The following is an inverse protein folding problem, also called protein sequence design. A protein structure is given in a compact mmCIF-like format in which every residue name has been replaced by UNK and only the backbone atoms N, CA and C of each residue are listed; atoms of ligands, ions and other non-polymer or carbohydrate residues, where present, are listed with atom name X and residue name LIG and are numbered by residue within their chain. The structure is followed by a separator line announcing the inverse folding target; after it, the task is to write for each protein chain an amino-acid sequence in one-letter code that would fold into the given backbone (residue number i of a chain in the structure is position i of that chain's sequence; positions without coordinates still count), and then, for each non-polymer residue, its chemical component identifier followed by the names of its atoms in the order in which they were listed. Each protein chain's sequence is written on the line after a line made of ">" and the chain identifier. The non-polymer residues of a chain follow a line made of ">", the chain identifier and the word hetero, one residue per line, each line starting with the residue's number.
data_IF_557987541806
#
_entry.id   IF_557987541806
#
_cell.length_a   1.000
_cell.length_b   1.000
_cell.length_c   1.000
_cell.angle_alpha   90.00
_cell.angle_beta   90.00
_cell.angle_gamma   90.00
#
_symmetry.space_group_name_H-M   'P 1'
#
loop_
_entity.id
_entity.type
_entity.pdbx_description
1 polymer ?
#
# COMPACT_ATOMS: atom_id res chain seq x y z
N UNK A 1 -22.69 -25.67 6.17
CA UNK A 1 -23.74 -25.71 5.82
C UNK A 1 -23.33 -25.01 4.12
N UNK A 2 -24.52 -25.36 3.20
CA UNK A 2 -24.51 -24.75 2.17
C UNK A 2 -25.11 -23.40 1.92
N UNK A 3 -24.48 -22.21 1.26
CA UNK A 3 -24.99 -21.25 1.32
C UNK A 3 -24.66 -20.52 -0.22
N UNK A 4 -25.45 -19.07 -0.36
CA UNK A 4 -25.43 -18.82 -1.86
C UNK A 4 -24.55 -17.13 -1.82
N UNK A 5 -23.83 -16.86 -2.62
CA UNK A 5 -23.50 -15.18 -2.07
C UNK A 5 -23.96 -14.60 -3.52
N UNK A 6 -24.54 -13.71 -3.16
CA UNK A 6 -25.25 -12.66 -3.86
C UNK A 6 -24.33 -11.45 -3.78
N UNK A 7 -23.15 -11.00 -4.75
CA UNK A 7 -22.59 -10.11 -5.09
C UNK A 7 -23.61 -8.47 -6.19
N UNK A 8 -23.04 -8.01 -5.69
CA UNK A 8 -23.91 -6.56 -6.65
C UNK A 8 -22.76 -5.34 -6.70
N UNK A 9 -21.85 -5.74 -6.20
CA UNK A 9 -20.30 -4.84 -6.47
C UNK A 9 -19.42 -5.71 -6.96
N UNK A 10 -18.69 -4.41 -7.36
CA UNK A 10 -17.26 -5.20 -8.45
C UNK A 10 -16.53 -4.10 -8.21
N UNK A 11 -15.13 -4.76 -7.16
CA UNK A 11 -14.25 -3.80 -7.34
C UNK A 11 -13.57 -2.84 -8.72
N UNK A 12 -12.88 -1.55 -9.19
CA UNK A 12 -12.56 -1.25 -9.38
C UNK A 12 -10.78 -2.25 -9.61
N UNK A 13 -10.27 -2.09 -10.92
CA UNK A 13 -8.85 -2.39 -10.92
C UNK A 13 -7.79 -2.01 -10.05
N UNK A 14 -7.66 -0.35 -10.14
CA UNK A 14 -6.78 -0.13 -9.24
C UNK A 14 -7.35 1.16 -8.83
N UNK A 15 -7.19 2.04 -7.04
CA UNK A 15 -7.54 2.78 -6.91
C UNK A 15 -6.58 3.83 -6.48
N UNK A 16 -6.17 4.92 -6.87
CA UNK A 16 -4.78 6.09 -6.51
C UNK A 16 -5.52 6.88 -5.40
N UNK A 17 -4.81 6.71 -3.95
CA UNK A 17 -5.32 7.25 -2.81
C UNK A 17 -4.53 8.29 -2.61
N UNK A 18 -5.35 9.88 -3.09
CA UNK A 18 -4.40 11.21 -2.82
C UNK A 18 -4.47 11.71 -1.38
N UNK A 19 -5.84 10.98 -0.82
CA UNK A 19 -5.79 11.90 0.47
C UNK A 19 -4.85 11.16 1.72
N UNK A 20 -4.19 11.95 2.37
CA UNK A 20 -3.58 11.94 3.62
C UNK A 20 -3.61 10.65 4.60
N UNK A 21 -5.18 11.15 5.57
CA UNK A 21 -5.96 10.21 6.41
C UNK A 21 -6.69 9.17 5.70
N UNK A 22 -6.96 8.99 4.50
CA UNK A 22 -7.07 7.64 4.05
C UNK A 22 -5.70 6.69 3.66
N UNK A 23 -4.81 7.09 3.41
CA UNK A 23 -3.93 6.83 3.33
C UNK A 23 -2.95 6.22 4.77
N UNK A 24 -3.40 6.69 5.39
CA UNK A 24 -2.77 6.38 7.19
C UNK A 24 -3.98 5.14 7.08
N UNK A 25 -5.09 5.50 6.91
CA UNK A 25 -6.02 4.54 7.82
C UNK A 25 -5.92 3.16 6.93
N UNK A 26 -5.53 3.14 5.58
CA UNK A 26 -4.83 2.12 4.55
C UNK A 26 -3.93 1.60 5.21
N UNK A 27 -2.68 2.05 5.52
CA UNK A 27 -1.68 1.50 5.66
C UNK A 27 -1.45 1.46 7.91
N UNK A 28 -2.60 1.53 8.50
CA UNK A 28 -2.65 1.33 9.87
C UNK A 28 -2.30 -0.97 9.68
N UNK A 29 -1.88 -1.08 10.87
CA UNK A 29 -1.51 -2.40 11.35
C UNK A 29 -2.73 -3.01 11.60
N UNK A 30 -3.65 -2.13 11.94
CA UNK A 30 -4.89 -2.89 12.06
C UNK A 30 -5.69 -3.16 11.58
N UNK A 31 -5.78 -2.67 10.18
CA UNK A 31 -6.80 -2.71 9.03
C UNK A 31 -5.95 -3.34 8.24
N UNK A 32 -4.62 -3.77 7.91
CA UNK A 32 -3.95 -4.27 7.01
C UNK A 32 -4.60 -5.99 7.10
N UNK A 33 -5.08 -6.74 8.20
CA UNK A 33 -5.79 -7.87 7.58
C UNK A 33 -6.47 -8.14 7.15
N UNK A 34 -7.65 -7.28 7.33
CA UNK A 34 -8.97 -7.35 6.80
C UNK A 34 -8.76 -6.81 4.96
N UNK A 35 -8.28 -5.86 4.48
CA UNK A 35 -7.81 -5.34 3.21
C UNK A 35 -7.12 -6.54 2.97
N UNK A 36 -6.15 -7.46 3.39
CA UNK A 36 -5.65 -8.36 2.98
C UNK A 36 -6.18 -9.47 2.41
N UNK A 37 -7.60 -9.71 3.50
CA UNK A 37 -8.16 -10.83 3.42
C UNK A 37 -9.29 -10.87 2.34
N UNK A 38 -9.81 -9.61 2.56
CA UNK A 38 -10.74 -8.88 1.04
C UNK A 38 -10.31 -9.40 -0.48
N UNK A 39 -9.13 -10.04 -0.15
CA UNK A 39 -8.43 -9.56 -1.57
C UNK A 39 -9.00 -11.03 -2.19
N UNK A 40 -8.80 -11.93 -1.43
CA UNK A 40 -9.63 -13.38 -1.98
C UNK A 40 -11.02 -13.27 -2.28
N UNK A 41 -11.56 -12.04 -2.57
CA UNK A 41 -13.42 -12.25 -2.92
C UNK A 41 -13.85 -11.57 -1.70
N UNK A 42 -15.39 -11.23 -2.09
CA UNK A 42 -15.97 -10.68 -0.65
C UNK A 42 -16.19 -11.39 0.63
N UNK A 43 -16.18 -10.58 1.95
CA UNK A 43 -16.44 -11.93 3.14
C UNK A 43 -17.71 -11.28 3.91
N UNK A 44 -17.97 -12.16 4.80
CA UNK A 44 -18.79 -11.78 6.05
C UNK A 44 -18.16 -11.53 7.57
N UNK A 45 -18.43 -10.87 8.15
CA UNK A 45 -17.81 -10.09 9.11
C UNK A 45 -16.64 -11.06 9.94
N UNK A 46 -17.23 -12.25 9.94
CA UNK A 46 -17.13 -13.80 11.01
C UNK A 46 -16.09 -14.57 10.04
N UNK A 47 -15.95 -14.57 8.25
CA UNK A 47 -14.56 -14.87 7.90
C UNK A 47 -13.31 -13.66 8.18
N UNK A 48 -13.78 -12.50 8.51
CA UNK A 48 -12.85 -11.71 8.39
C UNK A 48 -12.13 -11.35 9.62
N UNK A 49 -13.04 -12.19 10.97
CA UNK A 49 -12.36 -12.72 12.10
C UNK A 49 -11.76 -13.82 12.36
N UNK A 50 -12.05 -15.20 11.48
CA UNK A 50 -11.23 -16.19 11.53
C UNK A 50 -9.91 -15.74 10.46
N UNK A 51 -9.58 -14.97 9.20
CA UNK A 51 -8.97 -14.52 8.97
C UNK A 51 -7.78 -13.58 9.63
N UNK A 52 -8.73 -12.57 10.11
CA UNK A 52 -8.00 -11.70 11.47
C UNK A 52 -6.91 -12.68 12.52
N UNK A 53 -7.63 -13.47 13.25
CA UNK A 53 -7.50 -14.27 14.16
C UNK A 53 -5.98 -15.39 13.04
N UNK A 54 -6.00 -16.18 12.30
CA UNK A 54 -5.14 -16.58 11.15
C UNK A 54 -3.60 -15.52 11.52
N UNK A 55 -3.78 -14.21 10.68
CA UNK A 55 -2.91 -13.61 10.66
C UNK A 55 -2.47 -12.81 12.13
N UNK A 56 -2.99 -12.98 12.95
CA UNK A 56 -2.56 -12.65 14.95
C UNK A 56 -1.81 -13.62 15.30
N UNK A 57 -1.74 -14.93 14.36
CA UNK A 57 -1.05 -15.90 14.90
C UNK A 57 0.37 -16.07 14.37
N UNK A 58 0.34 -15.93 13.20
CA UNK A 58 1.85 -15.49 12.38
C UNK A 58 2.36 -14.36 12.53
N UNK A 59 1.84 -13.15 13.25
CA UNK A 59 2.54 -11.79 13.80
C UNK A 59 2.12 -11.61 15.11
N UNK A 60 3.26 -11.50 16.15
CA UNK A 60 3.20 -11.15 17.27
C UNK A 60 3.24 -10.13 17.71
N UNK A 61 3.16 -9.00 16.75
CA UNK A 61 2.56 -7.49 17.01
C UNK A 61 1.06 -7.37 17.03
N UNK A 62 0.00 -8.51 16.39
CA UNK A 62 -1.40 -8.00 15.99
C UNK A 62 -1.83 -9.03 16.74
N UNK A 63 -2.67 -8.75 17.83
CA UNK A 63 -3.74 -9.64 18.61
C UNK A 63 -4.72 -10.01 18.13
N UNK A 64 -5.52 -10.85 18.57
CA UNK A 64 -6.77 -11.22 17.32
C UNK A 64 -8.05 -10.47 18.21
N UNK A 65 -8.71 -10.33 16.94
CA UNK A 65 -9.78 -9.12 17.34
C UNK A 65 -11.33 -9.95 17.25
N UNK A 66 -12.20 -9.20 18.15
CA UNK A 66 -13.44 -9.90 18.17
C UNK A 66 -14.58 -9.39 16.49
N UNK A 67 -15.54 -10.10 16.50
CA UNK A 67 -16.47 -9.55 15.81
C UNK A 67 -16.70 -8.09 15.58
N UNK A 68 -17.30 -7.77 16.78
CA UNK A 68 -17.65 -6.11 17.46
C UNK A 68 -16.31 -5.40 16.33
N UNK A 69 -15.07 -5.54 17.24
CA UNK A 69 -13.88 -5.04 16.33
C UNK A 69 -13.40 -5.03 15.31
N UNK A 70 -13.94 -6.07 14.66
CA UNK A 70 -13.55 -5.91 13.09
C UNK A 70 -14.96 -5.15 12.16
N UNK A 71 -15.97 -5.48 12.90
CA UNK A 71 -17.35 -4.49 12.44
C UNK A 71 -16.72 -2.89 12.68
N UNK A 72 -16.39 -2.63 13.60
CA UNK A 72 -15.91 -1.16 13.99
C UNK A 72 -14.64 -1.05 12.64
N UNK A 73 -13.85 -2.00 12.60
CA UNK A 73 -12.70 -1.56 11.65
C UNK A 73 -13.49 -1.51 10.25
N UNK A 74 -14.31 -2.02 9.87
CA UNK A 74 -15.26 -2.69 8.43
C UNK A 74 -16.05 -0.86 8.80
N UNK A 75 -16.51 -0.44 9.45
CA UNK A 75 -17.20 0.61 9.43
C UNK A 75 -16.06 2.17 8.91
N UNK A 76 -14.74 1.70 9.72
CA UNK A 76 -13.89 3.16 9.25
C UNK A 76 -13.49 2.77 7.77
N UNK A 77 -13.21 1.56 7.84
CA UNK A 77 -12.49 1.46 5.86
C UNK A 77 -13.88 1.97 5.43
N UNK A 78 -14.99 1.74 5.30
CA UNK A 78 -16.19 2.06 4.36
C UNK A 78 -16.38 3.59 4.67
N UNK A 79 -16.09 4.19 5.19
CA UNK A 79 -15.70 5.56 5.93
C UNK A 79 -14.52 6.28 5.11
N UNK A 80 -13.96 5.60 5.24
CA UNK A 80 -12.99 5.74 4.23
C UNK A 80 -12.30 5.45 2.43
N UNK A 81 -14.01 5.28 2.07
CA UNK A 81 -14.41 4.50 0.87
C UNK A 81 -13.11 3.28 0.32
N UNK A 82 -12.63 2.95 1.07
CA UNK A 82 -11.64 1.65 0.97
C UNK A 82 -12.35 0.17 0.74
N UNK A 83 -13.86 0.18 1.56
CA UNK A 83 -14.45 -1.11 1.76
C UNK A 83 -15.87 -0.68 1.57
N UNK A 84 -16.87 -1.69 0.91
CA UNK A 84 -18.21 -1.58 0.70
C UNK A 84 -18.73 -2.96 0.94
N UNK A 85 -20.04 -2.25 1.57
CA UNK A 85 -21.24 -3.97 1.56
C UNK A 85 -21.20 -3.92 0.13
N UNK A 86 -20.62 -5.51 -0.58
CA UNK A 86 -20.50 -5.70 -1.96
C UNK A 86 -21.89 -6.97 -1.87
N UNK A 87 -22.48 -7.19 -0.87
CA UNK A 87 -24.01 -7.73 -1.12
C UNK A 87 -24.27 -8.77 -0.10
N UNK A 88 -24.97 -9.94 -0.33
CA UNK A 88 -25.66 -10.98 0.53
C UNK A 88 -25.13 -11.91 0.61
N UNK A 89 -25.21 -12.71 1.72
CA UNK A 89 -24.97 -14.33 1.64
C UNK A 89 -26.18 -15.07 2.23
N UNK A 90 -26.47 -15.92 1.49
CA UNK A 90 -28.28 -16.94 2.03
C UNK A 90 -27.51 -17.96 2.09
N UNK A 91 -28.02 -18.30 3.64
CA UNK A 91 -27.52 -19.71 4.20
C UNK A 91 -29.08 -20.82 3.78
N UNK A 92 -28.64 -21.58 3.12
CA UNK A 92 -30.08 -22.46 2.72
C UNK A 92 -30.96 -23.37 3.67
N UNK A 93 -31.89 -22.61 4.16
CA UNK A 93 -33.29 -23.40 5.01
C UNK A 93 -33.00 -21.83 6.27
N UNK A 94 -32.55 -21.23 6.21
CA UNK A 94 -32.62 -19.82 6.82
C UNK A 94 -33.21 -18.45 6.38
N UNK A 95 -33.32 -18.09 7.47
CA UNK A 95 -33.95 -16.37 6.83
C UNK A 95 -33.01 -15.57 6.84
N UNK A 96 -32.05 -15.54 7.62
CA UNK A 96 -31.20 -14.74 7.78
C UNK A 96 -30.24 -14.41 7.13
N UNK A 97 -29.20 -13.13 6.50
CA UNK A 97 -28.43 -13.10 5.52
C UNK A 97 -27.37 -12.78 6.15
N UNK A 98 -26.63 -12.90 5.85
CA UNK A 98 -25.33 -12.39 6.42
C UNK A 98 -24.19 -11.21 5.17
N UNK A 99 -24.25 -9.69 5.74
CA UNK A 99 -23.75 -8.93 5.00
C UNK A 99 -22.22 -9.38 4.19
N UNK A 100 -21.79 -9.33 2.95
CA UNK A 100 -20.68 -9.50 2.50
C UNK A 100 -20.05 -8.41 1.92
N UNK A 101 -18.74 -7.75 2.61
CA UNK A 101 -18.24 -6.92 2.36
C UNK A 101 -16.96 -7.05 1.35
N UNK A 102 -16.62 -6.22 0.42
CA UNK A 102 -15.07 -5.94 -0.50
C UNK A 102 -14.40 -5.06 -0.70
N UNK A 103 -13.49 -5.11 -0.81
CA UNK A 103 -12.69 -3.69 -0.96
C UNK A 103 -13.16 -3.15 -2.09
N UNK A 104 -13.01 -1.77 -2.25
CA UNK A 104 -13.48 -0.46 -3.35
C UNK A 104 -12.61 -1.02 -4.35
N UNK A 105 -11.30 -1.63 -4.62
CA UNK A 105 -10.50 -2.15 -5.42
C UNK A 105 -9.78 -2.91 -5.20
N UNK A 106 -8.77 -3.67 -6.61
CA UNK A 106 -8.31 -4.88 -6.48
C UNK A 106 -6.57 -4.13 -5.83
N UNK A 107 -6.33 -3.25 -6.07
CA UNK A 107 -4.92 -2.48 -6.23
C UNK A 107 -5.20 -1.46 -5.50
N UNK A 108 -4.89 -0.71 -3.88
CA UNK A 108 -4.70 0.33 -3.80
C UNK A 108 -3.09 1.02 -3.86
N UNK A 109 -3.06 2.19 -4.76
CA UNK A 109 -1.65 3.05 -5.10
C UNK A 109 -1.87 4.28 -4.19
N UNK A 110 -0.90 4.40 -3.21
CA UNK A 110 -0.55 6.09 -2.96
C UNK A 110 -0.30 7.18 -3.56
N UNK A 111 -1.06 7.97 -4.15
CA UNK A 111 -1.07 9.01 -4.73
C UNK A 111 0.09 10.05 -4.36
N UNK A 112 0.24 10.56 -2.99
CA UNK A 112 1.23 11.15 -2.50
C UNK A 112 2.50 10.01 -2.26
N UNK A 113 3.46 10.96 -2.67
CA UNK A 113 5.09 11.30 -1.75
C UNK A 113 4.81 11.47 -0.30
N UNK A 114 5.20 11.02 0.69
CA UNK A 114 5.84 11.80 2.03
C UNK A 114 6.60 12.32 1.82
N UNK A 115 6.73 13.88 1.24
CA UNK A 115 7.21 14.84 0.84
C UNK A 115 8.09 15.21 2.22
N UNK A 116 7.80 15.03 3.23
CA UNK A 116 7.81 15.78 4.33
C UNK A 116 8.95 14.28 4.99
N UNK A 117 8.87 13.34 4.87
CA UNK A 117 9.61 12.25 5.50
C UNK A 117 10.95 12.73 5.59
N UNK A 118 11.43 12.33 4.64
CA UNK A 118 13.42 12.79 4.80
C UNK A 118 13.77 13.55 5.56
N UNK A 119 12.57 15.08 5.56
CA UNK A 119 13.37 16.11 6.48
C UNK A 119 12.88 16.10 7.46
N UNK A 120 11.94 14.67 8.40
CA UNK A 120 11.69 14.97 9.85
C UNK A 120 12.97 13.97 10.34
N UNK A 121 12.87 14.22 11.50
CA UNK A 121 14.03 13.55 12.71
C UNK A 121 14.44 12.31 12.38
N UNK A 122 13.53 11.04 11.80
CA UNK A 122 13.70 9.64 11.32
C UNK A 122 13.94 9.63 10.38
N UNK A 123 13.74 10.15 9.26
CA UNK A 123 14.57 10.09 7.76
C UNK A 123 15.91 10.63 7.66
N UNK A 124 15.83 11.84 8.80
CA UNK A 124 17.53 12.18 8.50
C UNK A 124 18.22 11.50 9.33
N UNK A 125 17.96 10.57 10.29
CA UNK A 125 18.76 9.93 11.21
C UNK A 125 19.24 8.51 9.83
N UNK A 126 17.96 8.26 9.03
CA UNK A 126 18.00 7.10 8.05
C UNK A 126 19.39 7.41 6.37
N UNK A 127 18.92 9.11 6.51
CA UNK A 127 19.66 9.91 5.29
C UNK A 127 21.31 9.44 5.86
N UNK A 128 21.39 10.23 7.10
CA UNK A 128 22.94 10.04 8.04
C UNK A 128 23.72 8.35 7.14
N UNK A 129 22.72 7.41 7.83
CA UNK A 129 23.25 6.26 7.44
C UNK A 129 23.43 6.05 6.19
N UNK A 130 22.59 5.87 5.52
CA UNK A 130 22.97 5.82 3.65
C UNK A 130 23.89 6.80 3.53
N UNK A 131 24.07 7.68 3.83
CA UNK A 131 25.25 8.93 3.59
C UNK A 131 26.74 7.91 3.62
N UNK A 132 26.69 7.84 5.14
CA UNK A 132 27.44 7.06 6.09
C UNK A 132 28.05 5.73 5.18
N UNK A 133 27.11 4.74 4.74
CA UNK A 133 27.45 3.48 3.57
C UNK A 133 28.14 3.97 2.70
N UNK A 134 27.51 5.01 1.65
CA UNK A 134 27.53 5.78 0.63
C UNK A 134 29.12 6.42 0.50
N UNK A 135 29.58 6.86 1.58
CA UNK A 135 30.84 7.42 1.80
C UNK A 135 32.30 6.51 1.85
N UNK A 136 31.80 4.92 2.53
CA UNK A 136 32.55 4.19 2.61
C UNK A 136 32.54 3.24 1.10
N UNK A 137 31.68 3.15 0.10
CA UNK A 137 31.51 2.69 -1.34
C UNK A 137 32.14 3.51 -1.91
N UNK A 138 32.19 4.74 -1.86
CA UNK A 138 32.52 5.70 -2.96
C UNK A 138 34.83 6.36 -2.39
N UNK A 139 35.14 5.43 -1.53
CA UNK A 139 36.41 5.72 -1.00
C UNK A 139 36.35 7.01 0.10
N UNK A 140 35.99 6.75 1.12
CA UNK A 140 35.55 7.95 2.51
C UNK A 140 35.64 9.02 2.05
N UNK A 141 34.88 9.45 0.78
CA UNK A 141 34.48 10.79 0.57
C UNK A 141 33.32 11.69 1.36
N UNK A 142 33.80 12.74 1.86
CA UNK A 142 32.72 13.44 2.82
C UNK A 142 31.40 13.61 1.55
N UNK A 143 30.47 13.15 3.11
CA UNK A 143 29.21 13.67 2.59
C UNK A 143 28.30 15.09 2.98
N UNK A 144 27.66 15.40 2.49
CA UNK A 144 26.93 16.32 2.23
C UNK A 144 25.10 16.00 2.77
N UNK A 145 25.16 15.60 3.97
CA UNK A 145 23.95 14.92 4.53
C UNK A 145 22.37 15.96 4.71
N UNK A 146 22.90 17.23 4.20
CA UNK A 146 21.55 18.32 3.73
C UNK A 146 21.28 17.91 2.35
N UNK A 147 22.19 17.70 1.57
CA UNK A 147 22.15 17.42 0.08
C UNK A 147 21.78 15.87 -0.11
N UNK A 148 21.74 15.04 0.60
CA UNK A 148 21.39 13.61 0.69
C UNK A 148 19.94 13.55 1.22
N UNK A 149 19.54 14.58 1.74
CA UNK A 149 18.09 14.41 2.17
C UNK A 149 16.93 15.19 0.91
N UNK A 150 17.83 16.67 0.53
CA UNK A 150 16.86 17.00 -0.48
C UNK A 150 17.40 16.02 -1.88
N UNK A 151 17.98 15.42 -2.47
CA UNK A 151 17.74 14.23 -2.95
C UNK A 151 16.71 13.05 -2.74
N UNK A 152 16.59 12.83 -1.83
CA UNK A 152 15.77 10.99 -0.94
C UNK A 152 14.03 12.19 -1.44
N UNK A 153 14.41 13.10 -0.53
CA UNK A 153 12.89 14.38 -1.61
C UNK A 153 12.27 14.11 -2.85
N UNK A 154 13.59 14.96 -3.42
CA UNK A 154 13.21 14.61 -4.87
C UNK A 154 12.70 13.42 -5.32
N UNK A 155 13.71 12.28 -5.33
CA UNK A 155 13.97 11.03 -6.22
C UNK A 155 12.42 10.44 -5.58
N UNK A 156 12.04 10.51 -3.77
CA UNK A 156 11.08 9.76 -3.67
C UNK A 156 9.50 10.30 -4.33
N UNK A 157 9.72 11.69 -4.56
CA UNK A 157 8.49 12.54 -5.39
C UNK A 157 8.30 11.97 -6.87
N UNK A 158 9.61 11.74 -7.16
CA UNK A 158 9.59 11.54 -8.81
C UNK A 158 9.05 9.80 -9.03
N UNK A 159 9.54 9.08 -8.13
CA UNK A 159 9.17 7.68 -8.25
C UNK A 159 8.20 7.73 -7.74
N UNK A 160 6.98 8.22 -6.84
CA UNK A 160 5.65 8.53 -7.04
C UNK A 160 4.75 9.11 -8.18
N UNK A 161 5.33 10.14 -8.56
CA UNK A 161 4.75 10.72 -9.82
C UNK A 161 4.92 9.34 -11.41
N UNK A 162 6.33 9.06 -11.49
CA UNK A 162 6.06 7.52 -12.18
C UNK A 162 4.94 6.56 -12.21
N UNK A 163 4.82 6.50 -10.85
CA UNK A 163 3.76 5.28 -10.41
C UNK A 163 2.31 5.82 -11.29
N UNK A 164 2.19 6.76 -10.14
CA UNK A 164 0.63 7.77 -10.71
C UNK A 164 0.73 7.61 -12.16
N UNK A 165 1.09 8.54 -12.93
CA UNK A 165 1.22 8.06 -13.99
C UNK A 165 0.95 6.83 -15.26
N UNK A 166 2.17 6.02 -14.98
CA UNK A 166 1.67 4.88 -15.43
C UNK A 166 0.19 4.33 -15.20
N UNK A 167 -0.35 4.60 -13.69
CA UNK A 167 -1.89 4.22 -13.55
C UNK A 167 -2.82 4.56 -14.12
N UNK A 168 -2.80 6.09 -14.34
CA UNK A 168 -3.75 7.34 -14.72
C UNK A 168 -3.24 7.04 -16.16
N UNK A 169 -2.45 6.33 -17.46
CA UNK A 169 -2.31 6.63 -18.11
C UNK A 169 -2.18 5.04 -19.40
N UNK A 170 -2.53 4.40 -18.01
CA UNK A 170 -2.75 2.71 -18.27
C UNK A 170 -3.84 2.22 -19.35
N UNK A 171 -3.66 1.62 -20.26
CA UNK A 171 -4.72 0.34 -20.91
C UNK A 171 -4.99 -0.91 -20.09
N UNK A 172 -5.53 -1.56 -20.40
CA UNK A 172 -6.35 -2.71 -19.95
C UNK A 172 -5.02 -3.69 -19.86
N UNK A 173 -4.10 -3.61 -20.56
CA UNK A 173 -2.97 -4.76 -21.03
C UNK A 173 -2.23 -4.34 -19.35
N UNK A 174 -1.75 -2.95 -19.22
CA UNK A 174 -0.83 -2.73 -18.51
C UNK A 174 -1.55 -2.80 -16.68
N UNK A 175 -3.31 -2.32 -17.18
CA UNK A 175 -3.89 -2.57 -15.66
C UNK A 175 -3.94 -3.90 -15.26
N UNK A 176 -3.86 -5.26 -16.14
CA UNK A 176 -3.78 -6.51 -16.45
C UNK A 176 -2.52 -6.91 -15.44
N UNK A 177 -1.36 -6.08 -15.84
CA UNK A 177 0.08 -6.97 -15.50
C UNK A 177 0.14 -5.88 -14.11
N UNK A 178 -0.48 -5.39 -13.64
CA UNK A 178 0.12 -4.81 -12.15
C UNK A 178 -1.15 -5.24 -11.54
N UNK A 179 -2.17 -5.82 -12.21
CA UNK A 179 -3.02 -6.76 -10.67
C UNK A 179 -2.77 -7.90 -10.63
N UNK A 180 -2.06 -8.41 -11.56
CA UNK A 180 -1.44 -9.70 -11.78
C UNK A 180 -0.18 -10.04 -10.93
N UNK A 181 0.23 -8.62 -10.28
CA UNK A 181 1.52 -8.65 -9.37
C UNK A 181 1.22 -9.23 -8.09
N UNK A 182 1.94 -10.65 -7.47
CA UNK A 182 1.47 -11.33 -6.33
C UNK A 182 2.01 -9.77 -5.19
N UNK A 183 0.88 -9.96 -4.13
CA UNK A 183 0.69 -8.66 -3.65
C UNK A 183 1.84 -8.63 -2.45
N UNK A 184 2.56 -9.96 -1.79
CA UNK A 184 4.06 -10.06 -1.42
C UNK A 184 4.80 -9.27 -1.83
N UNK A 185 5.06 -8.94 -3.71
CA UNK A 185 6.51 -8.75 -4.29
C UNK A 185 5.47 -6.98 -5.26
N UNK A 186 4.10 -6.91 -4.53
CA UNK A 186 4.00 -5.48 -5.67
C UNK A 186 4.71 -4.05 -5.10
N UNK A 187 4.90 -4.12 -3.70
CA UNK A 187 5.59 -2.91 -3.83
C UNK A 187 7.39 -3.03 -4.00
N UNK A 188 7.79 -3.84 -3.84
CA UNK A 188 8.99 -3.84 -4.39
C UNK A 188 9.28 -4.05 -5.74
N UNK A 189 8.21 -4.50 -6.63
CA UNK A 189 8.48 -4.33 -8.04
C UNK A 189 7.96 -3.28 -8.50
N UNK A 190 6.77 -2.31 -7.66
CA UNK A 190 6.62 -1.01 -7.97
C UNK A 190 7.41 0.03 -8.22
N UNK A 191 8.53 -0.30 -6.70
CA UNK A 191 10.03 0.87 -6.06
C UNK A 191 10.56 0.26 -7.36
N UNK A 192 11.36 -0.90 -7.92
CA UNK A 192 12.26 -1.09 -8.86
C UNK A 192 11.75 -0.57 -10.06
N UNK A 193 10.55 -0.40 -10.75
CA UNK A 193 10.20 0.04 -11.92
C UNK A 193 10.32 1.79 -11.70
N UNK A 194 9.88 2.09 -10.87
CA UNK A 194 10.37 3.68 -10.89
C UNK A 194 11.84 4.24 -10.42
N UNK A 195 12.71 3.09 -9.41
CA UNK A 195 14.37 3.46 -10.00
C UNK A 195 14.32 3.54 -11.29
N UNK A 196 14.15 2.59 -12.11
CA UNK A 196 14.41 1.89 -13.50
C UNK A 196 13.76 3.39 -14.41
N UNK A 197 13.09 3.43 -14.17
CA UNK A 197 12.17 4.51 -14.89
C UNK A 197 12.91 5.76 -14.68
N UNK A 198 13.08 6.29 -13.53
CA UNK A 198 13.83 7.83 -13.13
C UNK A 198 15.35 7.20 -14.23
N UNK A 199 16.14 6.27 -13.56
CA UNK A 199 17.37 6.55 -14.33
C UNK A 199 17.67 6.07 -15.54
N UNK A 200 16.47 6.07 -16.11
CA UNK A 200 16.51 5.75 -17.84
C UNK A 200 16.26 7.51 -18.50
N UNK A 201 15.30 7.84 -17.74
CA UNK A 201 14.54 9.33 -18.17
C UNK A 201 14.97 10.33 -17.55
N UNK A 202 15.49 10.31 -16.10
CA UNK A 202 16.36 11.83 -15.64
C UNK A 202 17.28 11.42 -14.99
N UNK A 203 18.62 10.55 -15.95
CA UNK A 203 19.77 10.16 -15.00
C UNK A 203 20.34 11.40 -14.24
N UNK A 204 20.41 12.65 -14.43
CA UNK A 204 20.74 14.19 -14.07
C UNK A 204 20.12 14.15 -12.63
N UNK A 205 19.35 13.09 -11.89
CA UNK A 205 19.00 13.37 -10.91
C UNK A 205 20.36 12.00 -9.79
N UNK A 206 20.68 11.55 -10.69
CA UNK A 206 21.72 10.78 -9.61
C UNK A 206 23.30 11.04 -10.09
N UNK A 207 23.44 12.08 -10.76
CA UNK A 207 24.25 13.26 -10.46
C UNK A 207 24.10 13.74 -9.74
N UNK A 208 23.16 14.39 -9.47
CA UNK A 208 23.01 15.15 -8.21
C UNK A 208 23.14 14.61 -6.94
N UNK A 209 23.35 12.80 -6.67
CA UNK A 209 23.48 12.04 -5.46
C UNK A 209 25.08 12.61 -5.44
N UNK A 210 25.55 11.80 -6.64
CA UNK A 210 27.00 11.96 -7.16
C UNK A 210 27.57 13.29 -6.52
N UNK A 211 26.99 14.47 -6.65
CA UNK A 211 27.68 16.07 -6.10
C UNK A 211 27.39 16.12 -4.57
N UNK A 212 26.79 14.99 -3.71
CA UNK A 212 26.75 15.22 -2.50
C UNK A 212 28.04 14.46 -1.68
N UNK A 213 29.08 13.93 -2.72
CA UNK A 213 30.05 13.23 -2.28
C UNK A 213 31.20 14.19 -2.69
N UNK A 214 32.04 14.52 -1.61
CA UNK A 214 33.52 15.49 -2.19
C UNK A 214 34.52 14.90 -2.25
#
# INVERSE_FOLDING_TARGET
>A
MAHQDVTTFTPERIKIVYDKKINEILLDPNHAPIIKALRKGPMTVRELEEAYATAAEKNPELEAKSDKTIYRYLKVLEKAELVVPAGQRVVIGKTATETLFSRTADVFITGQSEHEYWSCEAGKDLCDKIASILSKILGDKEADKGCIVKFMNEFDAMGNKYIVNLVEGADDEMLDLITGIDWAYKDKILSYVSIFAIALENPELFEKLRACFK
#
